data_IF_091438872231
#
_entry.id   IF_091438872231
#
_cell.length_a   1.000
_cell.length_b   1.000
_cell.length_c   1.000
_cell.angle_alpha   90.00
_cell.angle_beta   90.00
_cell.angle_gamma   90.00
#
_symmetry.space_group_name_H-M   'P 1'
#
loop_
_entity.id
_entity.type
_entity.pdbx_description
1 polymer ?
#
# COMPACT_ATOMS: atom_id res chain seq x y z
N UNK A 1 9.49 -19.34 -19.54
CA UNK A 1 8.42 -18.44 -19.29
C UNK A 1 7.50 -19.08 -18.52
N UNK A 2 7.10 -18.94 -17.57
CA UNK A 2 6.07 -19.39 -17.09
C UNK A 2 5.46 -18.13 -16.55
N UNK A 3 3.88 -17.62 -16.93
CA UNK A 3 2.92 -17.24 -16.55
C UNK A 3 2.12 -17.55 -14.84
N UNK A 4 2.92 -16.84 -13.99
CA UNK A 4 2.51 -16.41 -12.98
C UNK A 4 1.11 -15.83 -12.82
N UNK A 5 -0.09 -16.33 -13.48
CA UNK A 5 -1.57 -16.73 -12.76
C UNK A 5 -1.37 -16.68 -11.12
N UNK A 6 -1.16 -15.00 -10.56
CA UNK A 6 -1.37 -15.33 -9.35
C UNK A 6 -2.94 -14.81 -9.09
N UNK A 7 -3.66 -15.75 -8.54
CA UNK A 7 -5.16 -15.52 -7.94
C UNK A 7 -5.13 -14.02 -7.38
N UNK A 8 -5.90 -13.37 -8.20
CA UNK A 8 -6.41 -12.08 -7.83
C UNK A 8 -7.06 -11.83 -6.41
N UNK A 9 -6.04 -11.93 -5.61
CA UNK A 9 -6.58 -12.14 -4.08
C UNK A 9 -5.68 -10.30 -3.72
N UNK A 10 -7.07 -9.70 -3.86
CA UNK A 10 -6.72 -7.87 -3.37
C UNK A 10 -6.75 -8.05 -1.79
N UNK A 11 -5.03 -7.91 -1.51
CA UNK A 11 -3.97 -7.98 0.38
C UNK A 11 -4.64 -6.59 0.26
N UNK A 12 -5.33 -6.32 1.35
CA UNK A 12 -5.49 -4.70 1.71
C UNK A 12 -4.72 -5.27 2.98
N UNK A 13 -3.76 -3.69 3.53
CA UNK A 13 -2.56 -3.79 4.62
C UNK A 13 -3.13 -2.41 5.17
N UNK A 14 -2.87 -2.59 6.99
CA UNK A 14 -2.97 -1.27 7.64
C UNK A 14 -1.90 -0.53 7.21
N UNK A 15 -1.44 0.28 7.81
CA UNK A 15 -0.81 1.19 7.51
C UNK A 15 0.59 0.71 8.61
N UNK A 16 0.50 0.11 9.56
CA UNK A 16 1.72 -0.72 10.33
C UNK A 16 2.22 -2.12 9.30
N UNK A 17 1.02 -2.96 8.49
CA UNK A 17 2.27 -3.55 7.67
C UNK A 17 2.85 -3.11 6.48
N UNK A 18 2.09 -2.20 6.14
CA UNK A 18 2.68 -1.53 5.03
C UNK A 18 3.91 -0.82 5.54
N UNK A 19 4.07 -0.23 6.78
CA UNK A 19 4.73 0.72 7.04
C UNK A 19 6.52 -0.80 7.38
N UNK A 20 5.77 -2.05 7.75
CA UNK A 20 6.73 -3.23 8.43
C UNK A 20 6.95 -3.90 6.79
N UNK A 21 6.48 -3.68 5.45
CA UNK A 21 7.35 -3.94 4.08
C UNK A 21 8.17 -3.44 3.60
N UNK A 22 8.65 -2.21 3.79
CA UNK A 22 9.64 -1.07 3.51
C UNK A 22 10.59 -0.69 4.72
N UNK A 23 11.32 -1.31 4.43
CA UNK A 23 12.25 -0.93 5.46
C UNK A 23 12.64 0.67 4.88
N UNK A 24 13.07 1.51 5.99
CA UNK A 24 13.12 2.85 6.00
C UNK A 24 11.96 3.83 5.79
N UNK A 25 10.48 3.22 5.84
CA UNK A 25 9.85 4.08 5.59
C UNK A 25 8.57 3.79 7.52
N UNK A 26 8.09 4.75 7.66
CA UNK A 26 7.91 5.38 8.88
C UNK A 26 6.15 5.03 8.71
N UNK A 27 5.78 4.95 10.00
CA UNK A 27 4.07 4.75 10.31
C UNK A 27 3.73 6.02 10.04
N UNK A 28 4.19 6.66 10.42
CA UNK A 28 3.87 7.75 10.13
C UNK A 28 3.87 8.95 8.93
N UNK A 29 4.96 8.35 8.01
CA UNK A 29 4.93 8.77 6.87
C UNK A 29 4.01 8.44 5.69
N UNK A 30 3.36 6.98 5.87
CA UNK A 30 2.74 5.76 5.40
C UNK A 30 1.13 6.87 5.49
N UNK A 31 0.76 7.03 6.86
CA UNK A 31 -0.19 8.13 7.33
C UNK A 31 -0.40 9.31 6.55
N UNK A 32 0.56 10.08 6.82
CA UNK A 32 0.86 10.97 5.69
C UNK A 32 0.41 10.93 3.94
N UNK A 33 0.70 9.90 3.46
CA UNK A 33 0.91 9.69 2.32
C UNK A 33 -1.10 9.49 2.07
N UNK A 34 -1.30 8.94 2.82
CA UNK A 34 -3.10 8.20 3.04
C UNK A 34 -3.74 9.69 2.79
N UNK A 35 -3.12 10.74 3.69
CA UNK A 35 -4.03 12.00 3.75
C UNK A 35 -3.89 12.23 3.04
N UNK A 36 -2.61 12.80 2.45
CA UNK A 36 -2.47 13.90 1.60
C UNK A 36 -2.70 13.05 0.01
N UNK A 37 -3.54 12.12 -0.23
CA UNK A 37 -4.11 11.45 -1.65
C UNK A 37 -2.87 10.27 -2.10
N UNK A 38 -2.05 10.52 -1.83
CA UNK A 38 -0.70 10.51 -2.66
C UNK A 38 -1.05 8.60 -2.98
N UNK A 39 -1.60 7.86 -2.02
CA UNK A 39 -1.40 6.82 -2.08
C UNK A 39 -3.27 6.02 -2.18
N UNK A 40 -3.93 5.39 -3.06
CA UNK A 40 -5.27 4.71 -2.89
C UNK A 40 -5.12 3.89 -1.85
N UNK A 41 -6.50 4.82 -1.10
CA UNK A 41 -6.65 3.75 0.31
C UNK A 41 -8.36 3.77 0.39
N UNK A 42 -8.68 3.14 1.16
CA UNK A 42 -9.55 2.97 1.76
C UNK A 42 -9.98 2.65 3.34
N UNK A 43 -11.31 3.40 4.24
CA UNK A 43 -10.98 3.52 5.30
C UNK A 43 -12.12 2.81 5.93
N UNK A 44 -11.75 1.75 7.19
CA UNK A 44 -12.90 0.97 7.80
C UNK A 44 -12.68 1.45 9.16
N UNK A 45 -13.52 2.51 9.12
CA UNK A 45 -14.29 3.00 10.09
C UNK A 45 -12.70 4.05 11.10
N UNK A 46 -11.96 3.74 11.58
CA UNK A 46 -11.19 4.40 12.39
C UNK A 46 -9.32 3.94 11.66
N UNK A 47 -9.71 3.01 10.57
CA UNK A 47 -8.67 2.45 9.87
C UNK A 47 -8.21 2.85 8.37
N UNK A 48 -6.76 2.30 8.41
CA UNK A 48 -6.65 2.71 6.56
C UNK A 48 -6.38 1.80 6.52
N UNK A 49 -6.97 1.03 5.16
CA UNK A 49 -6.31 -0.22 4.12
C UNK A 49 -5.95 0.02 3.00
N UNK A 50 -4.48 0.17 2.73
CA UNK A 50 -3.81 0.26 2.05
C UNK A 50 -3.64 -1.25 0.63
N UNK A 51 -3.95 -1.00 -0.33
CA UNK A 51 -3.93 -2.43 -1.63
C UNK A 51 -2.35 -2.33 -1.55
N UNK A 52 -2.10 -3.47 -1.21
CA UNK A 52 -0.36 -3.84 -1.39
C UNK A 52 0.17 -3.63 -2.66
N UNK A 53 -0.76 -3.75 -3.56
CA UNK A 53 -0.12 -3.74 -5.29
C UNK A 53 0.09 -2.32 -5.69
N UNK A 54 -0.85 -1.50 -5.28
CA UNK A 54 -1.12 -0.32 -5.94
C UNK A 54 0.14 0.80 -4.77
N UNK A 55 0.11 0.49 -3.54
CA UNK A 55 1.16 0.87 -2.26
C UNK A 55 2.58 0.47 -3.56
N UNK A 56 2.99 -0.65 -3.62
CA UNK A 56 4.59 -1.08 -4.13
C UNK A 56 5.09 -0.58 -5.54
N UNK A 57 3.46 -0.08 -6.44
CA UNK A 57 3.82 0.28 -7.62
C UNK A 57 4.63 2.03 -7.49
N UNK A 58 3.67 2.42 -6.71
CA UNK A 58 3.96 3.40 -6.57
C UNK A 58 4.99 3.97 -5.73
N UNK A 59 5.30 3.14 -5.30
CA UNK A 59 7.03 3.58 -4.46
C UNK A 59 8.18 2.95 -5.48
N UNK A 60 7.69 2.57 -6.27
CA UNK A 60 8.58 2.13 -7.45
C UNK A 60 8.32 3.20 -8.76
N UNK A 61 7.59 4.18 -8.35
CA UNK A 61 7.77 5.34 -9.35
C UNK A 61 7.05 5.14 -10.79
N UNK A 62 6.00 3.67 -10.64
CA UNK A 62 5.45 3.61 -11.72
C UNK A 62 2.92 4.23 -11.74
N UNK A 63 3.54 4.52 -11.17
CA UNK A 63 2.41 5.86 -11.01
C UNK A 63 2.94 7.41 -11.17
N UNK A 64 2.67 8.22 -12.03
CA UNK A 64 2.96 9.44 -12.11
C UNK A 64 1.78 10.12 -12.58
#
# INVERSE_FOLDING_TARGET
>A
MAENKTETKIVMLTIKQAAALVEGLTEYRVRQMCLCGQVPHIMAGNKYLINKELFLKYLRGETA
#
